data_IF_491651309070
#
_entry.id   IF_491651309070
#
_cell.length_a   1.000
_cell.length_b   1.000
_cell.length_c   1.000
_cell.angle_alpha   90.00
_cell.angle_beta   90.00
_cell.angle_gamma   90.00
#
_symmetry.space_group_name_H-M   'P 1'
#
loop_
_entity.id
_entity.type
_entity.pdbx_description
1 polymer ?
#
# COMPACT_ATOMS: atom_id res chain seq x y z
N UNK A 1 4.08 8.06 11.59
CA UNK A 1 2.95 8.19 12.14
C UNK A 1 3.47 8.46 13.05
N UNK A 2 3.03 9.58 14.22
CA UNK A 2 2.88 9.76 15.85
C UNK A 2 1.79 9.04 16.08
N UNK A 3 1.41 7.79 16.52
CA UNK A 3 0.04 7.58 17.43
C UNK A 3 0.44 8.70 18.69
N UNK A 4 -0.67 9.46 19.09
CA UNK A 4 -0.01 9.43 20.36
C UNK A 4 -0.41 8.35 21.53
N UNK A 5 0.26 8.73 22.49
CA UNK A 5 0.66 7.19 23.40
C UNK A 5 -1.16 7.38 24.23
N UNK A 6 -1.67 7.82 24.38
CA UNK A 6 -2.97 7.52 25.20
C UNK A 6 -3.87 6.45 24.35
N UNK A 7 -3.90 6.21 22.45
CA UNK A 7 -4.68 5.46 21.75
C UNK A 7 -3.33 4.15 22.29
N UNK A 8 -2.12 3.87 23.24
CA UNK A 8 -1.38 2.24 22.85
C UNK A 8 -1.49 2.43 24.44
N UNK A 9 -2.59 3.08 25.33
CA UNK A 9 -1.97 2.87 26.87
C UNK A 9 -0.78 2.90 27.62
N UNK A 10 -0.30 4.03 27.01
CA UNK A 10 1.14 3.85 27.27
C UNK A 10 2.64 2.87 26.95
N UNK A 11 1.97 2.40 26.05
CA UNK A 11 2.83 1.16 25.54
C UNK A 11 3.37 1.53 24.37
N UNK A 12 5.06 0.82 24.20
CA UNK A 12 5.60 1.45 22.95
C UNK A 12 5.20 0.66 22.01
N UNK A 13 4.87 0.64 20.89
CA UNK A 13 4.78 -0.28 19.80
C UNK A 13 5.52 -0.36 18.49
N UNK A 14 6.22 -1.10 17.71
CA UNK A 14 6.94 -0.42 16.90
C UNK A 14 5.92 -1.03 15.55
N UNK A 15 5.67 -0.22 14.36
CA UNK A 15 5.41 0.10 13.65
C UNK A 15 5.63 -0.59 12.35
N UNK A 16 5.55 -1.64 11.94
CA UNK A 16 5.96 -2.39 10.24
C UNK A 16 5.33 -1.88 9.09
N UNK A 17 5.55 -1.83 8.08
CA UNK A 17 4.40 -1.82 7.17
C UNK A 17 3.83 -0.28 7.57
N UNK A 18 3.81 0.63 7.32
CA UNK A 18 2.87 1.78 7.85
C UNK A 18 2.88 2.33 6.59
N UNK A 19 1.72 2.68 5.63
CA UNK A 19 1.39 2.78 4.68
C UNK A 19 1.45 4.35 4.79
N UNK A 20 1.83 5.84 3.97
CA UNK A 20 2.45 7.13 4.39
C UNK A 20 1.95 7.63 3.30
N UNK A 21 1.45 6.65 2.20
CA UNK A 21 0.80 7.67 0.56
C UNK A 21 0.71 6.06 0.16
N UNK A 22 -0.80 6.48 -0.69
CA UNK A 22 -1.49 5.40 -1.55
C UNK A 22 -1.96 6.52 -2.85
N UNK A 23 -1.53 5.71 -4.17
CA UNK A 23 -2.54 6.57 -5.23
C UNK A 23 -2.61 5.17 -6.29
N UNK A 24 -3.61 5.75 -7.15
CA UNK A 24 -4.22 5.11 -8.30
C UNK A 24 -2.88 5.26 -9.37
N UNK A 25 -2.35 4.11 -9.93
CA UNK A 25 -1.25 3.90 -10.98
C UNK A 25 -2.27 3.84 -12.42
N UNK A 26 -3.39 3.28 -12.07
CA UNK A 26 -4.20 2.80 -13.49
C UNK A 26 -5.30 1.75 -13.12
N UNK A 27 -6.02 1.45 -13.92
CA UNK A 27 -6.63 0.50 -14.44
C UNK A 27 -5.92 -0.95 -15.22
N UNK A 28 -5.76 -1.89 -14.51
CA UNK A 28 -5.68 -3.48 -15.03
C UNK A 28 -6.39 -3.72 -16.36
N UNK A 29 -5.30 -4.38 -16.53
CA UNK A 29 -5.67 -4.96 -17.96
C UNK A 29 -5.32 -6.21 -18.28
N UNK A 30 -6.10 -7.10 -18.58
CA UNK A 30 -6.16 -8.58 -18.78
C UNK A 30 -5.07 -9.17 -20.28
N UNK A 31 -4.62 -9.63 -20.37
CA UNK A 31 -4.09 -10.60 -19.61
C UNK A 31 -2.34 -10.20 -19.05
N UNK A 32 -1.76 -8.87 -19.57
CA UNK A 32 -0.70 -8.49 -19.38
C UNK A 32 -1.05 -7.16 -19.21
N UNK A 33 -0.29 -6.37 -18.11
CA UNK A 33 -0.11 -5.01 -17.59
C UNK A 33 1.33 -4.48 -17.32
N UNK A 34 1.84 -3.56 -18.56
CA UNK A 34 2.94 -2.97 -17.74
C UNK A 34 2.67 -2.16 -17.46
N UNK A 35 2.98 -1.03 -16.18
CA UNK A 35 3.46 0.31 -15.64
C UNK A 35 4.54 0.92 -15.67
N UNK A 36 5.07 1.75 -16.06
CA UNK A 36 7.01 2.34 -15.00
C UNK A 36 5.98 3.26 -14.14
N UNK A 37 6.67 3.08 -13.05
CA UNK A 37 6.35 4.25 -12.32
C UNK A 37 7.45 5.01 -11.52
N UNK A 38 7.68 6.33 -11.29
CA UNK A 38 8.50 7.15 -10.75
C UNK A 38 9.15 5.93 -9.22
N UNK A 39 10.56 6.19 -9.22
CA UNK A 39 11.07 5.32 -7.92
C UNK A 39 10.39 6.05 -6.52
N UNK A 40 9.55 5.25 -5.95
CA UNK A 40 8.84 5.65 -4.94
C UNK A 40 9.66 5.06 -3.43
N UNK A 41 10.49 5.84 -3.02
CA UNK A 41 11.39 5.51 -1.59
C UNK A 41 11.90 3.69 -1.62
N UNK A 42 11.51 4.01 -0.63
CA UNK A 42 12.35 2.09 0.16
C UNK A 42 11.74 1.18 -0.55
N UNK A 43 10.10 0.84 -0.07
CA UNK A 43 9.98 -0.12 -0.53
C UNK A 43 8.27 0.29 -0.64
N UNK A 44 7.14 -0.26 -1.83
CA UNK A 44 5.80 -0.30 -2.61
C UNK A 44 5.18 -1.81 -2.51
N UNK A 45 3.95 -1.49 -2.22
CA UNK A 45 3.30 -2.32 -2.54
C UNK A 45 2.20 -2.24 -3.97
N UNK A 46 2.09 -2.95 -4.47
CA UNK A 46 1.06 -2.84 -5.52
C UNK A 46 -0.45 -3.68 -5.41
N UNK A 47 -0.93 -2.99 -5.54
CA UNK A 47 -2.50 -4.15 -5.50
C UNK A 47 -3.17 -3.80 -6.55
N UNK A 48 -4.26 -4.38 -6.93
CA UNK A 48 -5.52 -5.14 -7.91
C UNK A 48 -6.16 -5.21 -7.38
N UNK A 49 -6.91 -3.99 -7.11
CA UNK A 49 -8.32 -4.24 -6.48
C UNK A 49 -9.54 -4.37 -7.76
N UNK A 50 -10.66 -5.04 -7.30
CA UNK A 50 -11.88 -4.72 -7.63
C UNK A 50 -12.33 -3.07 -7.09
N UNK A 51 -13.43 -2.55 -8.23
CA UNK A 51 -13.80 -1.66 -8.22
C UNK A 51 -14.87 -1.33 -6.85
N UNK A 52 -15.51 -0.09 -6.92
CA UNK A 52 -16.13 0.20 -5.01
C UNK A 52 -15.38 -0.14 -4.00
N UNK A 53 -14.20 -0.44 -3.89
CA UNK A 53 -13.61 -0.84 -2.62
C UNK A 53 -13.72 -2.59 -2.34
N UNK A 54 -14.00 -2.93 -3.90
CA UNK A 54 -14.11 -4.55 -3.82
C UNK A 54 -12.89 -5.26 -3.22
N UNK A 55 -12.79 -6.88 -3.61
CA UNK A 55 -11.66 -7.59 -3.23
C UNK A 55 -10.53 -6.89 -3.82
N UNK A 56 -9.43 -6.84 -3.01
CA UNK A 56 -7.65 -7.26 -3.87
C UNK A 56 -7.52 -8.70 -5.22
N UNK A 57 -7.43 -8.82 -5.40
CA UNK A 57 -7.32 -9.91 -6.72
C UNK A 57 -5.97 -10.41 -6.73
N UNK A 58 -5.32 -9.05 -6.80
CA UNK A 58 -4.03 -9.44 -6.57
C UNK A 58 -2.65 -8.82 -5.52
N UNK A 59 -1.78 -8.76 -4.94
CA UNK A 59 -0.97 -8.29 -4.67
C UNK A 59 0.78 -8.86 -4.74
N UNK A 60 1.38 -7.88 -4.92
CA UNK A 60 3.03 -7.59 -4.84
C UNK A 60 3.72 -6.95 -4.07
N UNK A 61 4.46 -7.03 -3.12
CA UNK A 61 5.73 -6.45 -2.42
C UNK A 61 6.63 -5.71 -3.20
N UNK A 62 7.02 -4.83 -3.79
CA UNK A 62 8.33 -4.55 -4.40
C UNK A 62 9.48 -3.90 -3.32
N UNK A 63 10.75 -4.57 -3.47
CA UNK A 63 11.83 -4.17 -2.43
C UNK A 63 12.93 -3.79 -3.19
#
# INVERSE_FOLDING_TARGET
VQILKGENKGKEITYHNIVKSMSRIGTYQSPKWTKRVPAIGQSFAVIVQDRDHGPVLAAQILR
#
